data_IF_562373307641
#
_entry.id   IF_562373307641
#
_cell.length_a   1.000
_cell.length_b   1.000
_cell.length_c   1.000
_cell.angle_alpha   90.00
_cell.angle_beta   90.00
_cell.angle_gamma   90.00
#
_symmetry.space_group_name_H-M   'P 1'
#
loop_
_entity.id
_entity.type
_entity.pdbx_description
1 polymer ?
#
# COMPACT_ATOMS: atom_id res chain seq x y z
N UNK A 1 2.43 29.28 10.94
CA UNK A 1 2.50 27.71 10.01
C UNK A 1 1.73 26.94 10.83
N UNK A 2 2.59 26.73 12.11
CA UNK A 2 1.60 25.20 13.12
C UNK A 2 0.23 25.14 13.13
N UNK A 3 -0.41 25.77 13.52
CA UNK A 3 -1.84 26.20 13.33
C UNK A 3 -2.34 26.20 12.26
N UNK A 4 -2.32 26.12 11.17
CA UNK A 4 -2.47 25.71 9.68
C UNK A 4 -2.63 24.33 9.47
N UNK A 5 -1.34 23.79 10.19
CA UNK A 5 -1.40 22.07 9.94
C UNK A 5 -2.19 21.50 11.02
N UNK A 6 -2.48 22.12 12.06
CA UNK A 6 -3.70 21.71 13.25
C UNK A 6 -4.60 21.52 12.25
N UNK A 7 -5.41 22.45 11.47
CA UNK A 7 -6.78 22.48 11.08
C UNK A 7 -7.43 21.55 9.77
N UNK A 8 -5.58 20.66 9.52
CA UNK A 8 -5.95 20.04 8.17
C UNK A 8 -6.10 18.72 9.06
N UNK A 9 -5.61 18.42 9.69
CA UNK A 9 -6.11 16.42 10.15
C UNK A 9 -7.16 15.73 9.51
N UNK A 10 -7.37 15.75 8.43
CA UNK A 10 -8.36 14.62 7.33
C UNK A 10 -7.89 13.41 7.73
N UNK A 11 -8.91 12.53 7.47
CA UNK A 11 -8.49 11.44 8.15
C UNK A 11 -8.30 10.65 6.89
N UNK A 12 -7.30 11.08 6.71
CA UNK A 12 -6.01 9.69 5.39
C UNK A 12 -6.44 8.22 5.78
N UNK A 13 -7.66 7.76 5.18
CA UNK A 13 -7.79 6.10 4.93
C UNK A 13 -6.79 5.26 4.56
N UNK A 14 -5.47 5.82 3.90
CA UNK A 14 -4.50 5.18 3.38
C UNK A 14 -3.44 5.16 4.70
N UNK A 15 -2.34 3.93 4.72
CA UNK A 15 -1.71 3.96 5.38
C UNK A 15 -0.42 4.80 4.95
N UNK A 16 -0.10 5.90 5.98
CA UNK A 16 1.06 7.07 5.71
C UNK A 16 2.48 6.02 5.14
N UNK A 17 2.98 6.96 4.40
CA UNK A 17 4.53 6.68 3.65
C UNK A 17 5.13 6.66 4.62
N UNK A 18 5.87 5.89 4.81
CA UNK A 18 6.94 5.56 6.57
C UNK A 18 7.99 6.97 6.04
N UNK A 19 8.47 7.16 4.51
CA UNK A 19 9.23 8.91 4.52
C UNK A 19 8.66 9.51 5.29
N UNK A 20 7.01 9.83 5.35
CA UNK A 20 6.25 10.80 5.50
C UNK A 20 6.12 11.26 6.82
N UNK A 21 6.02 9.60 7.15
CA UNK A 21 6.07 10.18 9.10
C UNK A 21 7.48 9.82 9.54
N UNK A 22 8.56 9.94 9.38
CA UNK A 22 9.64 10.60 9.55
C UNK A 22 9.50 11.54 9.85
N UNK A 23 9.49 12.24 8.45
CA UNK A 23 9.96 13.60 8.23
C UNK A 23 8.60 14.64 9.35
N UNK A 24 7.24 14.53 9.73
CA UNK A 24 6.47 14.88 10.30
C UNK A 24 6.99 14.76 11.37
N UNK A 25 7.63 13.77 12.05
CA UNK A 25 8.31 13.55 13.24
C UNK A 25 9.59 14.04 13.61
N UNK A 26 10.34 14.12 12.57
CA UNK A 26 11.81 15.14 13.11
C UNK A 26 11.30 16.92 13.11
N UNK A 27 10.16 17.17 12.50
CA UNK A 27 9.81 18.47 12.03
C UNK A 27 8.74 18.65 13.40
N UNK A 28 8.28 18.09 14.71
CA UNK A 28 8.21 18.16 15.92
C UNK A 28 6.37 17.46 15.70
N UNK A 29 5.95 17.36 14.64
CA UNK A 29 4.80 17.03 14.30
C UNK A 29 4.47 15.87 14.41
N UNK A 30 3.97 14.80 15.47
CA UNK A 30 3.64 13.57 15.93
C UNK A 30 2.63 13.30 15.21
N UNK A 31 2.69 12.24 14.17
CA UNK A 31 1.55 11.43 13.49
C UNK A 31 1.27 9.99 14.35
N UNK A 32 -0.12 10.05 14.64
CA UNK A 32 -0.72 8.92 15.17
C UNK A 32 -1.46 8.22 14.23
N UNK A 33 -1.16 6.91 13.76
CA UNK A 33 -2.07 5.92 13.20
C UNK A 33 -2.47 4.70 13.69
N UNK A 34 -3.62 4.58 13.36
CA UNK A 34 -4.51 3.81 13.55
C UNK A 34 -5.07 2.58 13.01
N UNK A 35 -5.39 0.96 13.20
CA UNK A 35 -5.86 0.22 12.47
C UNK A 35 -7.39 -0.39 12.71
N UNK A 36 -8.27 -0.58 12.44
CA UNK A 36 -9.17 -0.82 12.33
C UNK A 36 -10.61 -0.80 11.05
N UNK A 37 -11.38 -1.50 11.41
CA UNK A 37 -12.70 -1.93 10.47
C UNK A 37 -14.20 -1.33 10.85
N UNK A 38 -14.88 -1.18 10.62
CA UNK A 38 -16.38 -0.83 10.86
C UNK A 38 -16.79 -2.00 11.55
N UNK A 39 -16.40 -3.27 11.61
CA UNK A 39 -16.58 -4.08 12.37
C UNK A 39 -16.34 -4.72 13.19
N UNK A 40 -15.08 -3.73 13.96
CA UNK A 40 -14.55 -3.88 15.13
C UNK A 40 -14.48 -2.47 15.60
N UNK A 41 -15.78 -1.61 15.65
CA UNK A 41 -16.17 -0.47 16.32
C UNK A 41 -15.23 0.58 16.94
N UNK A 42 -14.42 1.70 16.15
CA UNK A 42 -13.74 0.61 14.88
C UNK A 42 -12.17 0.33 15.01
N UNK A 43 -11.50 0.06 15.90
CA UNK A 43 -10.15 0.72 16.71
C UNK A 43 -9.67 -0.82 17.16
N UNK A 44 -8.70 -1.69 16.33
CA UNK A 44 -8.22 -2.89 17.00
C UNK A 44 -6.50 -2.55 17.26
N UNK A 45 -5.96 -1.61 16.85
CA UNK A 45 -4.46 -0.82 17.31
C UNK A 45 -4.32 0.66 16.79
N UNK A 46 -3.36 1.36 17.81
CA UNK A 46 -3.24 3.21 17.85
C UNK A 46 -1.92 2.75 18.01
N UNK A 47 -1.21 4.05 17.18
CA UNK A 47 0.06 4.34 17.41
C UNK A 47 0.00 5.32 18.73
N UNK A 48 0.67 5.73 19.64
CA UNK A 48 0.65 6.67 20.60
C UNK A 48 1.23 7.49 20.19
N UNK A 49 1.36 8.80 20.68
CA UNK A 49 2.20 9.99 20.60
C UNK A 49 3.86 10.53 21.36
N UNK A 50 3.81 9.14 22.45
CA UNK A 50 4.51 9.00 22.89
C UNK A 50 6.10 8.77 22.41
N UNK A 51 6.94 8.82 22.31
CA UNK A 51 8.12 7.88 21.46
C UNK A 51 8.54 6.25 21.40
N UNK A 52 8.15 6.46 22.82
CA UNK A 52 8.58 4.66 23.40
C UNK A 52 7.61 4.10 23.21
N UNK A 53 6.06 4.60 21.97
CA UNK A 53 5.17 3.92 22.19
C UNK A 53 4.79 3.38 20.31
N UNK A 54 5.68 4.46 20.06
CA UNK A 54 5.96 4.50 18.39
C UNK A 54 6.81 4.10 17.16
N UNK A 55 6.41 3.01 16.48
CA UNK A 55 7.19 2.54 15.66
C UNK A 55 6.87 3.05 14.28
N UNK A 56 7.20 3.38 13.10
CA UNK A 56 7.46 3.77 11.69
C UNK A 56 6.78 3.03 10.84
N UNK A 57 5.60 3.15 9.84
CA UNK A 57 5.62 1.78 9.23
C UNK A 57 4.88 0.85 10.28
N UNK A 58 4.10 0.55 11.37
CA UNK A 58 3.18 0.10 12.04
C UNK A 58 2.12 0.87 12.95
N UNK A 59 0.96 0.58 12.66
CA UNK A 59 -0.18 0.83 13.11
C UNK A 59 -0.55 1.13 14.91
N UNK A 60 0.73 0.83 15.22
CA UNK A 60 1.21 0.61 17.18
C UNK A 60 0.45 -0.87 17.53
N UNK A 61 0.13 -0.14 18.69
CA UNK A 61 -0.14 -1.38 19.47
C UNK A 61 -1.50 -1.67 19.74
N UNK A 62 -2.20 -2.91 20.03
CA UNK A 62 -3.17 -3.26 20.40
C UNK A 62 -3.94 -2.41 21.54
N UNK A 63 -5.56 -2.16 20.94
CA UNK A 63 -6.37 -1.66 22.28
C UNK A 63 -6.56 -2.94 23.18
N UNK A 64 -6.69 -2.56 24.54
CA UNK A 64 -6.81 -3.53 26.02
C UNK A 64 -8.10 -4.18 25.47
N UNK A 65 -8.71 -4.08 25.32
CA UNK A 65 -10.37 -4.72 24.68
C UNK A 65 -9.97 -6.08 23.99
N UNK A 66 -8.93 -5.85 23.16
CA UNK A 66 -8.64 -6.82 22.07
C UNK A 66 -7.54 -7.67 21.83
N UNK A 67 -7.92 -8.98 21.76
CA UNK A 67 -6.94 -10.31 21.05
C UNK A 67 -6.90 -9.97 20.14
N UNK A 68 -5.55 -10.60 19.56
CA UNK A 68 -5.27 -10.66 18.25
C UNK A 68 -4.14 -12.41 17.84
N UNK A 69 -4.49 -12.82 17.10
CA UNK A 69 -3.79 -13.63 16.78
C UNK A 69 -3.67 -13.58 15.03
N UNK A 70 -2.12 -14.13 14.78
CA UNK A 70 -1.67 -13.89 13.35
C UNK A 70 -1.64 -15.35 12.56
N UNK A 71 -2.83 -15.70 12.01
CA UNK A 71 -3.35 -17.22 11.25
C UNK A 71 -2.09 -17.85 10.66
N UNK A 72 -1.35 -19.07 10.24
CA UNK A 72 -0.70 -19.70 9.10
C UNK A 72 -0.50 -18.61 8.41
N UNK A 73 -1.27 -18.57 7.40
CA UNK A 73 -1.61 -17.55 6.08
C UNK A 73 -1.19 -15.95 6.50
N UNK A 74 -1.03 -15.32 7.28
CA UNK A 74 -0.57 -14.14 8.03
C UNK A 74 -1.77 -13.12 7.54
N UNK A 75 -2.89 -13.62 8.08
CA UNK A 75 -4.13 -13.43 7.79
C UNK A 75 -4.43 -12.69 9.83
N UNK A 76 -4.75 -11.42 9.58
CA UNK A 76 -5.23 -11.07 10.85
C UNK A 76 -5.97 -11.36 11.54
N UNK A 77 -6.29 -11.92 12.62
CA UNK A 77 -7.58 -12.31 13.42
C UNK A 77 -7.47 -11.67 14.71
N UNK A 78 -8.49 -11.22 14.75
CA UNK A 78 -8.93 -10.49 16.25
C UNK A 78 -10.07 -10.71 17.03
N UNK A 79 -10.45 -10.85 18.66
CA UNK A 79 -11.39 -11.34 19.23
C UNK A 79 -11.57 -9.96 20.70
N UNK A 80 -12.64 -9.43 20.87
CA UNK A 80 -12.76 -9.14 22.00
C UNK A 80 -14.26 -7.96 21.95
N UNK A 81 -14.66 -7.22 22.50
CA UNK A 81 -15.85 -6.72 23.02
C UNK A 81 -16.51 -6.01 21.57
N UNK A 82 -14.91 -5.11 21.11
CA UNK A 82 -15.49 -4.12 19.85
C UNK A 82 -15.85 -4.98 18.56
N UNK A 83 -15.74 -6.03 18.68
CA UNK A 83 -16.14 -7.24 17.52
C UNK A 83 -17.78 -6.96 17.32
N UNK A 84 -17.74 -6.66 15.71
CA UNK A 84 -19.35 -7.13 15.49
C UNK A 84 -19.90 -8.05 16.33
N UNK A 85 -21.69 -7.93 16.42
CA UNK A 85 -22.33 -9.49 16.29
C UNK A 85 -22.69 -9.96 14.91
N UNK A 86 -22.40 -9.46 14.10
CA UNK A 86 -22.74 -10.33 12.92
C UNK A 86 -23.06 -8.58 11.87
N UNK A 87 -23.04 -9.66 10.57
CA UNK A 87 -23.99 -8.98 9.20
C UNK A 87 -25.65 -8.52 9.37
N UNK A 88 -25.85 -7.65 9.10
CA UNK A 88 -27.51 -7.70 9.28
C UNK A 88 -28.14 -8.43 8.35
N UNK A 89 -29.15 -9.30 8.88
CA UNK A 89 -29.30 -10.44 7.89
C UNK A 89 -29.05 -11.17 7.14
N UNK A 90 -27.49 -11.30 7.56
CA UNK A 90 -26.77 -12.11 6.50
C UNK A 90 -25.85 -13.04 7.31
N UNK A 91 -26.86 -14.33 8.05
CA UNK A 91 -25.98 -15.22 8.54
C UNK A 91 -24.47 -15.79 8.34
N UNK A 92 -24.97 -15.98 6.60
CA UNK A 92 -24.00 -16.32 6.08
C UNK A 92 -22.39 -15.79 5.64
N UNK A 93 -22.31 -14.61 5.42
CA UNK A 93 -21.36 -13.89 5.69
C UNK A 93 -20.80 -13.19 7.01
N UNK A 94 -22.05 -13.79 7.88
CA UNK A 94 -21.44 -13.37 9.60
C UNK A 94 -20.45 -15.01 9.73
N UNK A 95 -20.94 -16.29 9.63
CA UNK A 95 -20.20 -17.16 9.37
C UNK A 95 -19.07 -17.43 8.31
N UNK A 96 -18.66 -16.61 7.72
CA UNK A 96 -17.27 -16.41 6.79
C UNK A 96 -16.31 -15.50 7.83
N UNK A 97 -17.19 -14.55 8.29
CA UNK A 97 -16.25 -13.60 9.09
C UNK A 97 -15.70 -13.64 10.23
N UNK A 98 -16.53 -14.83 11.14
CA UNK A 98 -16.43 -14.55 12.49
C UNK A 98 -16.74 -16.14 12.15
N UNK A 99 -15.36 -16.82 12.58
CA UNK A 99 -15.33 -18.49 13.44
C UNK A 99 -15.83 -18.91 14.50
N UNK A 100 -15.69 -20.31 14.36
CA UNK A 100 -16.54 -20.76 15.78
C UNK A 100 -16.21 -20.71 16.89
N UNK A 101 -15.30 -20.03 17.21
CA UNK A 101 -13.99 -19.79 18.28
C UNK A 101 -14.22 -18.32 18.20
N UNK A 102 -15.04 -17.34 18.00
CA UNK A 102 -15.49 -15.91 18.18
C UNK A 102 -14.22 -15.30 17.64
N UNK A 103 -13.22 -15.88 16.63
CA UNK A 103 -12.22 -15.24 16.30
C UNK A 103 -12.63 -14.54 14.42
N UNK A 104 -13.40 -13.10 14.65
CA UNK A 104 -12.92 -12.20 13.34
C UNK A 104 -12.15 -12.18 12.60
N UNK A 105 -12.00 -12.74 11.41
CA UNK A 105 -10.85 -12.79 10.09
C UNK A 105 -11.05 -11.27 9.40
N UNK A 106 -10.40 -10.45 9.49
CA UNK A 106 -10.37 -8.97 9.11
C UNK A 106 -10.17 -9.28 7.52
N UNK A 107 -9.53 -10.11 7.12
CA UNK A 107 -9.15 -9.87 5.52
C UNK A 107 -7.79 -9.08 5.27
N UNK A 108 -7.20 -8.55 6.30
CA UNK A 108 -5.98 -8.21 5.93
C UNK A 108 -4.76 -8.89 6.71
N UNK A 109 -3.61 -8.69 5.58
CA UNK A 109 -2.31 -9.74 6.31
C UNK A 109 -1.18 -8.95 6.84
N UNK A 110 -0.90 -9.20 7.96
CA UNK A 110 0.01 -8.55 8.65
C UNK A 110 1.44 -9.67 9.62
N UNK A 111 1.86 -8.78 10.44
CA UNK A 111 2.85 -9.37 11.27
C UNK A 111 3.18 -8.52 12.87
N UNK A 112 3.72 -8.87 14.10
CA UNK A 112 3.94 -8.47 14.81
C UNK A 112 5.10 -7.81 15.17
N UNK A 113 5.53 -6.85 14.97
CA UNK A 113 6.81 -6.47 15.19
C UNK A 113 7.40 -6.09 16.41
N UNK A 114 8.70 -6.38 16.87
CA UNK A 114 8.92 -6.32 18.36
C UNK A 114 8.10 -6.85 19.52
N UNK A 115 7.58 -7.86 19.07
CA UNK A 115 6.47 -8.79 19.87
C UNK A 115 5.08 -7.51 20.27
N UNK A 116 5.20 -5.95 19.56
CA UNK A 116 4.04 -5.49 20.84
C UNK A 116 3.42 -4.66 19.41
N UNK A 117 4.23 -3.86 18.11
CA UNK A 117 3.19 -3.05 17.26
C UNK A 117 3.07 -3.85 16.49
N UNK A 118 1.76 -3.53 15.80
CA UNK A 118 1.00 -4.62 14.53
C UNK A 118 1.55 -3.89 13.35
N UNK A 119 1.83 -4.51 12.30
CA UNK A 119 2.30 -4.24 10.92
C UNK A 119 1.52 -4.37 10.12
N UNK A 120 0.89 -3.77 8.93
CA UNK A 120 -0.46 -4.46 8.41
C UNK A 120 0.46 -4.57 7.02
N UNK A 121 0.59 -5.62 6.13
CA UNK A 121 1.21 -5.88 5.05
C UNK A 121 0.65 -5.65 3.71
N UNK A 122 -0.43 -6.13 3.77
CA UNK A 122 -1.47 -6.40 2.76
C UNK A 122 -2.88 -6.53 2.55
N UNK A 123 -3.78 -7.16 1.65
CA UNK A 123 -4.88 -7.65 2.02
C UNK A 123 -5.09 -8.79 1.35
N UNK A 124 -5.68 -9.39 2.00
CA UNK A 124 -5.99 -11.42 1.56
C UNK A 124 -6.51 -11.93 0.12
N UNK A 125 -7.56 -10.62 -0.09
CA UNK A 125 -8.23 -10.44 -1.56
C UNK A 125 -7.50 -10.05 -3.17
N UNK A 126 -6.06 -9.56 -2.41
CA UNK A 126 -5.15 -8.43 -2.97
C UNK A 126 -3.97 -9.34 -3.25
N UNK A 127 -3.80 -10.40 -2.54
CA UNK A 127 -2.42 -11.53 -2.46
C UNK A 127 -2.35 -11.99 -3.85
N UNK A 128 -1.57 -12.15 -4.56
CA UNK A 128 -1.48 -12.95 -6.04
C UNK A 128 -0.62 -14.06 -5.84
N UNK A 129 -0.35 -15.33 -6.99
CA UNK A 129 0.27 -16.43 -6.81
C UNK A 129 0.50 -15.93 -8.08
N UNK A 130 2.41 -16.02 -8.27
CA UNK A 130 2.84 -16.67 -9.46
C UNK A 130 3.21 -17.74 -10.18
N UNK A 131 2.90 -17.84 -11.34
CA UNK A 131 3.24 -19.28 -12.28
C UNK A 131 4.41 -20.12 -11.44
N UNK A 132 5.54 -19.54 -11.00
CA UNK A 132 6.12 -20.54 -10.01
C UNK A 132 6.06 -20.49 -8.55
N UNK A 133 4.55 -20.33 -8.06
CA UNK A 133 3.39 -21.23 -7.03
C UNK A 133 4.08 -19.99 -5.53
N UNK A 134 4.68 -18.84 -6.12
CA UNK A 134 4.79 -17.96 -4.83
C UNK A 134 3.97 -16.70 -4.58
N UNK A 135 3.87 -16.44 -3.51
CA UNK A 135 2.85 -15.48 -3.08
C UNK A 135 3.44 -14.34 -3.07
N UNK A 136 3.08 -13.16 -3.50
CA UNK A 136 2.81 -11.77 -3.76
C UNK A 136 2.22 -10.87 -3.06
N UNK A 137 2.40 -10.32 -2.26
CA UNK A 137 1.90 -9.18 -1.44
C UNK A 137 1.77 -7.96 -2.54
N UNK A 138 0.94 -7.15 -3.06
CA UNK A 138 1.15 -6.65 -4.11
C UNK A 138 1.48 -4.97 -3.17
N UNK A 139 0.52 -4.52 -2.07
CA UNK A 139 0.72 -2.97 -1.19
C UNK A 139 2.19 -2.90 -0.77
N UNK A 140 2.59 -4.43 -0.46
CA UNK A 140 4.04 -3.95 0.54
C UNK A 140 4.94 -3.49 -0.93
N UNK A 141 5.05 -4.38 -2.08
CA UNK A 141 5.78 -4.09 -2.79
C UNK A 141 5.72 -2.60 -4.03
N UNK A 142 4.49 -2.15 -3.66
CA UNK A 142 3.81 -0.79 -3.91
C UNK A 142 4.35 0.55 -3.17
N UNK A 143 4.33 -0.07 -1.83
CA UNK A 143 4.91 0.96 -0.68
C UNK A 143 6.37 1.15 -1.14
N UNK A 144 7.00 -0.19 -1.32
CA UNK A 144 8.43 0.25 -1.70
C UNK A 144 8.50 0.84 -2.63
N UNK A 145 7.68 1.20 -3.26
CA UNK A 145 8.20 1.01 -4.82
C UNK A 145 7.64 2.76 -4.77
N UNK A 146 7.05 3.30 -3.89
CA UNK A 146 6.58 4.41 -3.46
C UNK A 146 7.27 5.44 -2.29
N UNK A 147 8.48 4.62 -1.91
CA UNK A 147 9.72 5.23 -1.12
C UNK A 147 10.68 5.89 -2.31
N UNK A 148 10.41 5.71 -3.30
CA UNK A 148 11.25 6.52 -4.67
C UNK A 148 10.47 8.19 -4.86
N UNK A 149 10.95 8.93 -4.37
CA UNK A 149 10.85 10.54 -4.57
C UNK A 149 10.46 10.48 -6.30
N UNK A 150 11.10 9.91 -7.49
CA UNK A 150 10.25 10.12 -8.82
C UNK A 150 8.99 9.02 -9.07
N UNK A 151 8.35 8.17 -7.90
CA UNK A 151 7.18 7.66 -8.67
C UNK A 151 6.23 8.02 -7.45
N UNK A 152 5.01 8.57 -8.36
CA UNK A 152 3.82 8.93 -7.51
C UNK A 152 2.79 7.84 -7.30
N UNK A 153 2.14 7.31 -8.04
CA UNK A 153 1.34 6.12 -8.15
C UNK A 153 1.89 5.03 -8.89
N UNK A 154 1.58 3.81 -8.01
CA UNK A 154 1.81 2.35 -9.28
C UNK A 154 0.55 1.65 -8.69
N UNK A 155 0.84 0.48 -9.75
CA UNK A 155 -0.55 -1.07 -9.10
C UNK A 155 1.12 -1.82 -9.76
N UNK A 156 0.91 -2.94 -8.72
CA UNK A 156 1.95 -4.35 -9.42
C UNK A 156 0.53 -5.10 -9.84
N UNK A 157 1.39 -5.96 -10.78
CA UNK A 157 0.27 -7.08 -11.22
C UNK A 157 1.22 -8.23 -11.43
N UNK A 158 0.55 -9.55 -11.53
CA UNK A 158 1.58 -10.51 -12.19
C UNK A 158 0.73 -11.62 -11.54
N UNK A 159 -0.21 -11.86 -11.78
CA UNK A 159 -1.17 -13.09 -11.01
C UNK A 159 -0.92 -13.77 -12.11
N UNK A 160 -0.62 -15.33 -12.15
CA UNK A 160 -0.34 -16.25 -12.95
C UNK A 160 0.72 -16.27 -13.73
N UNK A 161 1.73 -15.06 -13.43
CA UNK A 161 2.89 -14.91 -14.41
C UNK A 161 4.21 -15.40 -13.59
N UNK A 162 5.44 -15.50 -14.93
CA UNK A 162 6.61 -15.89 -14.24
C UNK A 162 6.83 -14.60 -13.01
N UNK A 163 6.97 -13.58 -13.21
CA UNK A 163 7.57 -12.45 -12.31
C UNK A 163 6.27 -11.30 -11.89
N UNK A 164 6.49 -10.88 -10.64
CA UNK A 164 5.74 -9.01 -10.48
C UNK A 164 6.32 -8.28 -12.10
N UNK A 165 5.04 -7.59 -12.09
CA UNK A 165 5.82 -6.36 -12.86
C UNK A 165 4.74 -5.30 -12.43
N UNK A 166 5.07 -3.85 -13.05
CA UNK A 166 4.41 -2.61 -12.32
C UNK A 166 3.99 -1.71 -13.64
N UNK A 167 2.68 -1.33 -12.98
CA UNK A 167 2.00 0.36 -13.86
C UNK A 167 2.71 1.40 -12.98
N UNK A 168 3.84 2.17 -13.72
CA UNK A 168 3.97 2.85 -12.41
C UNK A 168 3.56 4.77 -13.50
N UNK A 169 2.92 5.74 -12.67
CA UNK A 169 3.15 6.83 -12.83
C UNK A 169 4.11 7.43 -11.92
N UNK A 170 5.20 8.21 -12.69
CA UNK A 170 6.04 9.00 -12.30
C UNK A 170 5.27 10.17 -11.72
N UNK A 171 6.30 10.34 -10.41
CA UNK A 171 6.54 12.12 -10.03
C UNK A 171 6.88 13.01 -11.07
N UNK A 172 5.68 13.39 -11.97
CA UNK A 172 6.42 14.62 -13.51
C UNK A 172 6.94 15.72 -13.08
N UNK A 173 6.81 16.75 -11.84
CA UNK A 173 8.06 17.58 -11.11
C UNK A 173 9.07 17.38 -11.45
N UNK A 174 9.13 16.32 -10.29
CA UNK A 174 10.50 16.26 -10.07
C UNK A 174 11.19 15.16 -10.86
N UNK A 175 10.74 14.57 -12.18
CA UNK A 175 11.21 14.12 -13.19
C UNK A 175 11.59 14.89 -13.85
N UNK A 176 10.65 16.12 -14.07
CA UNK A 176 11.14 17.42 -15.24
C UNK A 176 12.01 18.28 -14.66
N UNK A 177 12.23 18.11 -13.35
CA UNK A 177 13.84 18.81 -12.25
C UNK A 177 14.71 18.25 -13.03
N UNK A 178 14.69 16.89 -12.51
CA UNK A 178 15.76 15.75 -12.77
C UNK A 178 16.07 16.04 -14.60
N UNK A 179 15.02 15.72 -15.25
CA UNK A 179 15.53 16.12 -16.98
C UNK A 179 16.09 16.91 -17.21
N UNK A 180 15.63 18.47 -16.78
CA UNK A 180 16.31 19.74 -17.23
C UNK A 180 18.06 20.14 -16.60
N UNK A 181 18.19 19.02 -15.53
CA UNK A 181 19.37 19.10 -14.77
C UNK A 181 20.32 18.03 -15.49
N UNK A 182 19.73 17.41 -16.25
CA UNK A 182 20.24 16.33 -16.96
C UNK A 182 20.72 16.61 -18.67
N UNK A 183 20.00 17.89 -19.15
CA UNK A 183 20.04 18.35 -20.39
C UNK A 183 19.01 18.07 -21.16
N UNK A 184 18.38 17.23 -21.01
CA UNK A 184 17.14 16.48 -21.57
C UNK A 184 15.66 17.49 -21.67
N UNK A 185 16.15 17.11 -23.26
CA UNK A 185 14.94 17.92 -24.24
C UNK A 185 13.33 17.25 -24.42
N UNK A 186 12.56 16.73 -23.34
CA UNK A 186 11.89 16.06 -23.25
C UNK A 186 10.65 16.71 -21.90
N UNK A 187 9.92 17.10 -22.76
CA UNK A 187 8.93 18.18 -21.93
C UNK A 187 7.75 17.94 -21.82
N UNK A 188 7.03 17.62 -20.87
CA UNK A 188 5.62 17.20 -20.07
C UNK A 188 5.55 15.14 -20.11
N UNK A 189 4.25 15.00 -19.82
CA UNK A 189 3.86 13.40 -19.10
C UNK A 189 4.26 12.70 -20.28
N UNK A 190 4.18 12.80 -21.61
CA UNK A 190 3.70 12.09 -22.74
C UNK A 190 5.26 11.84 -23.14
N UNK A 191 6.29 13.17 -23.65
CA UNK A 191 7.59 13.05 -24.24
C UNK A 191 8.45 12.56 -22.91
N UNK A 192 8.20 12.90 -21.52
CA UNK A 192 8.90 12.23 -20.43
C UNK A 192 8.96 10.33 -20.17
N UNK A 193 8.16 9.90 -20.61
CA UNK A 193 7.74 8.75 -20.44
C UNK A 193 7.91 7.68 -21.38
N UNK A 194 8.75 7.97 -22.78
CA UNK A 194 8.93 7.75 -24.06
C UNK A 194 10.47 7.97 -24.01
N UNK A 195 10.85 8.68 -23.34
CA UNK A 195 12.32 9.01 -23.78
C UNK A 195 13.01 7.89 -22.74
N UNK A 196 13.98 7.73 -22.98
CA UNK A 196 15.18 5.86 -22.96
C UNK A 196 15.98 6.75 -21.78
N UNK A 197 16.23 8.01 -21.59
CA UNK A 197 17.19 8.00 -20.21
C UNK A 197 16.03 8.26 -18.78
N UNK A 198 14.93 8.59 -19.22
CA UNK A 198 14.02 8.91 -18.41
C UNK A 198 13.20 7.17 -17.91
N UNK A 199 13.08 6.50 -18.40
CA UNK A 199 12.99 4.86 -17.94
C UNK A 199 14.05 4.51 -17.48
N UNK A 200 15.33 4.49 -18.24
CA UNK A 200 16.74 4.45 -17.40
C UNK A 200 16.57 4.35 -15.91
N UNK A 201 16.36 6.08 -15.65
CA UNK A 201 16.17 6.11 -13.99
C UNK A 201 15.23 6.10 -13.39
N UNK A 202 13.62 5.88 -13.80
CA UNK A 202 12.89 4.76 -13.15
C UNK A 202 13.53 3.23 -13.04
N UNK A 203 13.97 2.99 -13.81
CA UNK A 203 14.62 1.60 -13.78
C UNK A 203 15.63 1.51 -13.12
N UNK A 204 16.28 2.44 -12.24
CA UNK A 204 17.54 2.50 -11.51
C UNK A 204 16.50 2.71 -10.10
N UNK A 205 15.78 3.54 -10.05
CA UNK A 205 14.80 3.79 -8.95
C UNK A 205 14.26 2.43 -8.46
N UNK A 206 13.31 1.65 -8.99
CA UNK A 206 13.35 0.15 -8.70
C UNK A 206 13.95 -0.57 -8.42
N UNK A 207 15.02 -0.35 -8.92
CA UNK A 207 16.04 -1.57 -8.50
C UNK A 207 16.44 -1.06 -7.20
N UNK A 208 16.38 0.14 -6.56
CA UNK A 208 16.63 0.72 -5.41
C UNK A 208 16.31 0.41 -4.49
N UNK A 209 14.86 0.75 -4.89
CA UNK A 209 13.77 0.29 -3.72
C UNK A 209 12.94 -0.79 -3.11
N UNK A 210 13.46 -1.99 -4.28
CA UNK A 210 13.61 -3.36 -4.42
C UNK A 210 14.56 -4.09 -3.70
N UNK A 211 15.70 -3.19 -2.90
CA UNK A 211 17.10 -4.20 -2.40
C UNK A 211 16.57 -4.76 -0.69
N UNK A 212 15.17 -4.28 -0.10
CA UNK A 212 14.80 -5.21 0.52
C UNK A 212 13.85 -6.16 0.51
N UNK A 213 13.38 -6.40 -0.85
CA UNK A 213 12.01 -6.73 -0.68
C UNK A 213 12.84 -8.24 -1.55
N UNK A 214 12.30 -9.57 -1.36
CA UNK A 214 12.20 -11.04 -1.83
C UNK A 214 12.52 -10.96 -3.46
N UNK A 215 13.39 -11.86 -3.00
CA UNK A 215 13.67 -11.79 -4.90
C UNK A 215 12.43 -12.08 -6.29
N UNK A 216 11.65 -12.92 -5.70
CA UNK A 216 10.70 -13.73 -6.51
C UNK A 216 9.03 -12.05 -6.14
N UNK A 217 9.48 -11.23 -5.20
CA UNK A 217 8.19 -10.18 -5.40
C UNK A 217 9.22 -8.89 -5.84
N UNK A 218 9.95 -9.39 -6.36
CA UNK A 218 10.68 -7.78 -7.21
C UNK A 218 10.57 -7.89 -8.47
N UNK A 219 9.50 -6.57 -8.73
CA UNK A 219 9.26 -5.98 -9.95
C UNK A 219 10.34 -5.90 -11.34
N UNK A 220 10.31 -6.60 -11.92
CA UNK A 220 11.17 -7.14 -13.08
C UNK A 220 11.21 -5.83 -14.55
N UNK A 221 9.98 -6.09 -14.62
CA UNK A 221 9.47 -5.17 -15.73
C UNK A 221 8.28 -4.01 -15.68
N UNK A 222 8.11 -2.96 -16.26
CA UNK A 222 7.04 -2.32 -15.86
C UNK A 222 6.81 -0.97 -16.93
N UNK A 223 5.59 -0.46 -17.56
CA UNK A 223 5.37 0.11 -18.04
C UNK A 223 4.57 1.74 -17.80
N UNK A 224 5.43 2.85 -17.89
CA UNK A 224 5.27 4.08 -17.60
C UNK A 224 3.85 4.37 -17.75
N UNK A 225 3.01 5.07 -17.04
CA UNK A 225 1.72 5.70 -17.78
C UNK A 225 1.68 7.69 -17.72
N UNK A 226 1.12 7.74 -18.53
CA UNK A 226 1.41 9.60 -18.57
C UNK A 226 0.62 10.39 -17.42
N UNK A 227 -0.77 9.55 -16.96
CA UNK A 227 -1.62 10.56 -16.21
C UNK A 227 -1.77 9.76 -14.78
N UNK A 228 -2.22 9.91 -13.90
CA UNK A 228 -2.30 9.57 -12.16
C UNK A 228 -3.72 9.10 -12.51
N UNK A 229 -3.93 7.79 -11.69
CA UNK A 229 -4.88 6.85 -11.57
C UNK A 229 -6.35 8.20 -10.94
N UNK A 230 -7.41 8.23 -11.53
CA UNK A 230 -8.36 8.97 -10.93
C UNK A 230 -9.51 8.72 -10.44
N UNK A 231 -10.45 9.07 -9.33
CA UNK A 231 -11.90 8.91 -8.84
C UNK A 231 -12.62 8.84 -10.04
N UNK A 232 -12.83 9.89 -10.88
CA UNK A 232 -13.42 10.32 -12.65
C UNK A 232 -13.62 9.22 -13.05
N UNK A 233 -12.23 8.51 -13.38
CA UNK A 233 -12.13 7.70 -14.57
C UNK A 233 -12.52 6.16 -13.62
N UNK A 234 -12.83 6.06 -12.67
CA UNK A 234 -13.25 4.78 -11.90
C UNK A 234 -12.22 4.10 -11.48
N UNK A 235 -10.88 4.56 -11.69
CA UNK A 235 -9.81 3.37 -11.08
C UNK A 235 -9.31 4.00 -10.23
N UNK A 236 -9.75 4.58 -9.00
CA UNK A 236 -9.31 4.62 -7.47
C UNK A 236 -10.86 5.02 -6.65
N UNK A 237 -10.80 4.57 -5.86
CA UNK A 237 -11.67 5.13 -5.01
C UNK A 237 -11.88 6.64 -4.52
N UNK A 238 -13.20 7.32 -3.53
CA UNK A 238 -12.92 8.47 -3.04
C UNK A 238 -11.76 8.46 -1.75
N UNK A 239 -11.45 6.87 -1.12
CA UNK A 239 -10.27 6.99 -0.06
C UNK A 239 -8.95 6.37 -0.84
N UNK A 240 -8.84 7.29 -2.15
CA UNK A 240 -7.42 6.90 -2.93
C UNK A 240 -6.93 5.32 -3.05
N UNK A 241 -7.93 4.47 -2.67
CA UNK A 241 -7.58 3.21 -3.19
C UNK A 241 -7.42 2.73 -4.46
N UNK A 242 -6.81 1.33 -5.24
CA UNK A 242 -6.63 1.31 -5.96
C UNK A 242 -8.33 0.43 -6.48
N UNK A 243 -8.54 0.22 -7.55
CA UNK A 243 -10.12 -0.38 -7.96
C UNK A 243 -8.86 -1.33 -8.96
N UNK A 244 -8.26 -2.41 -8.61
CA UNK A 244 -7.10 -3.04 -9.39
C UNK A 244 -7.74 -3.84 -10.65
N UNK A 245 -9.30 -4.19 -10.85
CA UNK A 245 -9.67 -4.75 -11.73
C UNK A 245 -10.33 -3.82 -12.53
N UNK A 246 -10.56 -2.70 -12.35
CA UNK A 246 -10.60 -1.73 -13.44
C UNK A 246 -9.46 -1.11 -14.15
N UNK A 247 -8.14 -0.69 -13.63
CA UNK A 247 -7.06 -0.27 -13.88
C UNK A 247 -6.36 -1.45 -14.64
N UNK A 248 -6.40 -3.20 -14.39
CA UNK A 248 -6.01 -3.67 -15.08
C UNK A 248 -6.72 -4.14 -16.40
N UNK A 249 -8.23 -4.09 -16.63
CA UNK A 249 -9.19 -3.97 -18.09
C UNK A 249 -9.08 -2.94 -18.66
N UNK A 250 -8.47 -1.72 -18.08
CA UNK A 250 -7.62 -0.38 -18.83
C UNK A 250 -6.58 -0.46 -19.81
N UNK A 251 -5.56 -1.31 -18.69
CA UNK A 251 -4.32 -1.44 -19.28
C UNK A 251 -3.66 -2.72 -19.56
N UNK A 252 -4.59 -4.12 -19.91
CA UNK A 252 -4.45 -5.22 -19.95
C UNK A 252 -3.27 -5.48 -21.22
N UNK A 253 -3.71 -5.03 -22.57
CA UNK A 253 -2.26 -4.95 -23.96
C UNK A 253 -0.90 -4.74 -23.19
N UNK A 254 -0.77 -3.29 -22.37
CA UNK A 254 0.85 -3.15 -22.08
C UNK A 254 0.64 -3.85 -20.57
N UNK A 255 0.02 -4.56 -19.89
CA UNK A 255 0.54 -5.17 -19.00
C UNK A 255 1.00 -6.61 -19.67
N UNK A 256 0.07 -7.36 -20.30
CA UNK A 256 0.36 -8.56 -21.36
C UNK A 256 1.28 -8.40 -22.03
N UNK A 257 1.90 -7.38 -22.87
CA UNK A 257 3.25 -7.34 -23.41
C UNK A 257 4.53 -7.45 -22.41
N UNK A 258 4.50 -7.11 -21.23
CA UNK A 258 5.50 -7.20 -19.97
C UNK A 258 6.21 -8.56 -20.37
N UNK A 259 5.35 -9.60 -20.86
CA UNK A 259 5.70 -11.40 -20.12
C UNK A 259 5.22 -11.71 -21.73
N UNK A 260 5.63 -11.26 -22.35
CA UNK A 260 6.06 -11.49 -24.00
C UNK A 260 7.74 -10.99 -24.07
#
# INVERSE_FOLDING_TARGET
MADRIRAGAERVSAALRPRLSRVFWAAGIPVSEGYGLTETSPVISVSRVKPVDFKVGCVGSLVDSIELKIAEDGEICVKGDSVMVGYYKNPEATAEAIDKDGWFHTGDIGTMVDGKYLKITDRKKEIFKTSGGKYVAPQLVENKLKESAFIEQCMVVGEGQKFPSALIIPEFNALQVWADQQGIKAKGPEALITNKEIIAKIEEEVLDTMGSVAKYEQVKKFVLLPRLFTVVDGEITPTLKLKRKAIYAKHEKAILALYE
#
